data_IF_366463193616
#
_entry.id   IF_366463193616
#
_cell.length_a   1.000
_cell.length_b   1.000
_cell.length_c   1.000
_cell.angle_alpha   90.00
_cell.angle_beta   90.00
_cell.angle_gamma   90.00
#
_symmetry.space_group_name_H-M   'P 1'
#
loop_
_entity.id
_entity.type
_entity.pdbx_description
1 polymer ?
#
# COMPACT_ATOMS: atom_id res chain seq x y z
N UNK A 1 -43.57 -53.57 3.50
CA UNK A 1 -43.48 -53.04 2.77
C UNK A 1 -42.86 -51.41 3.88
N UNK A 2 -41.69 -51.32 4.46
CA UNK A 2 -40.71 -51.09 4.36
C UNK A 2 -40.21 -50.41 3.52
N UNK A 3 -39.43 -48.95 3.98
CA UNK A 3 -38.78 -48.93 5.31
C UNK A 3 -38.56 -47.29 6.03
N UNK A 4 -38.08 -47.32 6.98
CA UNK A 4 -37.10 -46.62 7.58
C UNK A 4 -35.67 -46.49 7.47
N UNK A 5 -34.99 -45.75 6.90
CA UNK A 5 -33.42 -45.81 7.46
C UNK A 5 -32.73 -43.93 7.75
N UNK A 6 -32.17 -44.11 8.88
CA UNK A 6 -32.03 -43.22 9.60
C UNK A 6 -29.96 -42.83 9.51
N UNK A 7 -30.10 -41.99 8.74
CA UNK A 7 -28.52 -41.25 9.10
C UNK A 7 -28.24 -39.74 9.31
N UNK A 8 -28.20 -39.93 10.69
CA UNK A 8 -27.15 -38.61 11.14
C UNK A 8 -26.29 -38.78 10.74
N UNK A 9 -24.82 -37.46 10.47
CA UNK A 9 -23.82 -37.11 11.15
C UNK A 9 -22.54 -36.04 10.26
N UNK A 10 -22.64 -34.96 11.29
CA UNK A 10 -21.78 -33.70 11.01
C UNK A 10 -20.98 -33.23 9.90
N UNK A 11 -21.32 -31.97 10.27
CA UNK A 11 -20.40 -30.86 9.77
C UNK A 11 -19.82 -30.43 9.23
N UNK A 12 -19.60 -28.77 8.81
CA UNK A 12 -18.43 -28.15 8.83
C UNK A 12 -18.07 -28.07 7.92
N UNK A 13 -18.54 -26.66 7.19
CA UNK A 13 -17.30 -25.76 7.07
C UNK A 13 -16.59 -25.75 5.75
N UNK A 14 -16.57 -23.75 5.62
CA UNK A 14 -15.73 -23.25 4.23
C UNK A 14 -16.12 -23.00 2.77
N UNK A 15 -16.83 -21.90 2.59
CA UNK A 15 -16.07 -20.74 2.31
C UNK A 15 -17.26 -19.86 1.61
N UNK A 16 -16.93 -18.86 2.93
CA UNK A 16 -18.05 -17.13 2.66
C UNK A 16 -16.61 -16.26 1.92
N UNK A 17 -17.25 -16.70 0.26
CA UNK A 17 -16.58 -15.63 -0.39
C UNK A 17 -17.01 -14.60 0.15
N UNK A 18 -16.42 -13.16 0.78
CA UNK A 18 -16.84 -11.82 0.68
C UNK A 18 -16.29 -11.43 -0.07
N UNK A 19 -17.17 -11.72 -1.43
CA UNK A 19 -17.15 -10.11 -1.79
C UNK A 19 -17.42 -9.15 -1.53
N UNK A 20 -16.02 -8.04 -1.11
CA UNK A 20 -16.44 -7.04 -1.01
C UNK A 20 -16.36 -6.18 -2.09
N UNK A 21 -18.18 -6.03 -2.14
CA UNK A 21 -18.18 -4.81 -2.77
C UNK A 21 -18.21 -3.51 -2.65
N UNK A 22 -17.18 -2.62 -3.04
CA UNK A 22 -17.30 -1.08 -2.68
C UNK A 22 -17.95 -0.20 -3.46
N UNK A 23 -19.44 0.26 -3.33
CA UNK A 23 -19.72 1.29 -3.56
C UNK A 23 -20.20 2.37 -3.10
N UNK A 24 -19.97 3.66 -3.86
CA UNK A 24 -19.87 5.02 -3.39
C UNK A 24 -19.38 6.04 -3.66
N UNK A 25 -19.14 6.94 -3.67
CA UNK A 25 -18.37 8.46 -3.51
C UNK A 25 -18.39 8.54 -1.92
N UNK A 26 -19.61 8.67 -1.09
CA UNK A 26 -19.70 8.90 0.43
C UNK A 26 -18.74 7.92 1.00
N UNK A 27 -18.29 6.78 0.56
CA UNK A 27 -17.53 5.83 1.33
C UNK A 27 -16.07 6.85 1.18
N UNK A 28 -15.61 7.35 0.31
CA UNK A 28 -14.47 7.49 -0.31
C UNK A 28 -14.17 9.11 0.58
N UNK A 29 -15.25 10.28 0.62
CA UNK A 29 -15.28 11.11 1.64
C UNK A 29 -14.76 11.05 3.20
N UNK A 30 -15.55 9.84 3.69
CA UNK A 30 -15.82 9.56 4.89
C UNK A 30 -14.34 8.95 5.42
N UNK A 31 -13.67 7.97 4.78
CA UNK A 31 -12.34 7.57 4.73
C UNK A 31 -11.69 8.44 4.64
N UNK A 32 -11.80 9.60 3.64
CA UNK A 32 -10.13 10.48 4.05
C UNK A 32 -10.44 11.44 5.21
N UNK A 33 -11.48 11.55 5.54
CA UNK A 33 -11.47 12.02 6.97
C UNK A 33 -10.97 11.64 7.84
N UNK A 34 -11.38 10.18 7.94
CA UNK A 34 -10.49 9.49 9.05
C UNK A 34 -9.22 9.29 8.86
N UNK A 35 -8.68 8.97 8.09
CA UNK A 35 -7.38 9.48 7.28
C UNK A 35 -6.46 10.09 7.92
N UNK A 36 -7.05 11.49 8.09
CA UNK A 36 -6.26 12.83 8.52
C UNK A 36 -6.34 12.61 9.65
N UNK A 37 -7.13 12.23 10.63
CA UNK A 37 -7.29 12.07 12.37
C UNK A 37 -6.13 11.28 12.35
N UNK A 38 -6.26 9.70 11.99
CA UNK A 38 -5.34 8.82 12.38
C UNK A 38 -3.90 8.65 12.05
N UNK A 39 -4.02 9.79 10.65
CA UNK A 39 -2.22 9.76 10.90
C UNK A 39 -1.57 10.94 11.63
N UNK A 40 -2.32 11.85 12.24
CA UNK A 40 -2.12 12.59 13.55
C UNK A 40 -1.57 11.53 15.13
N UNK A 41 -2.61 10.91 14.81
CA UNK A 41 -2.58 9.74 15.89
C UNK A 41 -1.14 8.60 16.39
N UNK A 42 -0.23 8.61 14.78
CA UNK A 42 0.33 7.75 14.30
C UNK A 42 1.91 8.24 14.81
N UNK A 43 1.85 9.81 15.11
CA UNK A 43 3.59 10.53 14.83
C UNK A 43 3.97 9.84 16.04
N UNK A 44 3.31 9.68 17.47
CA UNK A 44 3.73 9.00 18.34
C UNK A 44 4.18 7.28 18.18
N UNK A 45 5.24 6.87 18.03
CA UNK A 45 5.58 5.33 17.99
C UNK A 45 6.26 4.65 19.34
N UNK A 46 5.09 3.73 19.90
CA UNK A 46 5.66 3.08 20.54
C UNK A 46 6.54 1.44 20.18
N UNK A 47 7.97 1.23 20.20
CA UNK A 47 8.01 -0.36 20.66
C UNK A 47 8.67 -1.41 19.35
N UNK A 48 9.87 -1.71 19.55
CA UNK A 48 10.80 -2.83 19.33
C UNK A 48 10.09 -4.42 19.68
N UNK A 49 10.46 -5.01 18.79
CA UNK A 49 10.79 -6.77 18.73
C UNK A 49 9.36 -7.14 18.01
N UNK A 50 9.80 -8.53 17.26
CA UNK A 50 10.53 -9.37 17.24
C UNK A 50 10.58 -10.98 16.34
N UNK A 51 11.46 -10.90 15.26
CA UNK A 51 11.53 -12.07 14.72
C UNK A 51 10.57 -13.03 13.76
N UNK A 52 10.66 -12.77 12.65
CA UNK A 52 9.94 -12.69 11.53
C UNK A 52 11.38 -12.64 9.95
N UNK A 53 10.63 -13.47 8.75
CA UNK A 53 12.28 -12.88 8.30
C UNK A 53 12.86 -11.33 8.27
N UNK A 54 14.22 -11.01 8.02
CA UNK A 54 14.59 -9.82 8.08
C UNK A 54 14.27 -8.82 6.92
N UNK A 55 13.60 -9.97 6.09
CA UNK A 55 13.73 -9.27 4.31
C UNK A 55 12.24 -9.19 3.76
N UNK A 56 12.16 -8.19 3.14
CA UNK A 56 10.54 -8.07 2.37
C UNK A 56 11.20 -9.47 0.86
N UNK A 57 9.85 -9.91 1.03
CA UNK A 57 9.66 -10.96 -0.12
C UNK A 57 8.41 -10.32 -0.72
N UNK A 58 8.68 -10.18 -2.05
CA UNK A 58 7.42 -10.46 -3.05
C UNK A 58 6.31 -11.62 -3.35
N UNK A 59 5.46 -11.91 -2.03
CA UNK A 59 4.30 -12.73 -1.49
C UNK A 59 3.50 -13.00 -2.49
N UNK A 60 2.84 -11.71 -3.57
CA UNK A 60 1.89 -11.94 -4.65
C UNK A 60 2.28 -11.12 -5.55
N UNK A 61 1.94 -11.82 -7.06
CA UNK A 61 1.92 -10.58 -8.17
C UNK A 61 1.13 -10.89 -8.66
N UNK A 62 -0.41 -9.78 -9.06
CA UNK A 62 -1.60 -9.79 -10.01
C UNK A 62 -1.24 -8.84 -11.16
N UNK A 63 -2.48 -8.86 -11.63
CA UNK A 63 -2.68 -7.97 -12.77
C UNK A 63 -2.69 -6.29 -11.94
N UNK A 64 -3.60 -6.45 -11.36
CA UNK A 64 -3.86 -5.07 -11.05
C UNK A 64 -3.48 -4.71 -9.13
N UNK A 65 -2.30 -5.40 -8.79
CA UNK A 65 -2.13 -5.93 -7.31
C UNK A 65 -0.63 -6.15 -7.17
N UNK A 66 0.01 -6.01 -5.92
CA UNK A 66 1.34 -6.38 -5.71
C UNK A 66 1.14 -6.71 -4.27
N UNK A 67 2.53 -7.76 -3.59
CA UNK A 67 1.59 -7.58 -2.77
C UNK A 67 3.52 -8.07 -1.72
N UNK A 68 4.19 -7.04 -0.86
CA UNK A 68 5.65 -7.81 0.21
C UNK A 68 4.99 -8.28 1.25
N UNK A 69 5.87 -9.23 1.79
CA UNK A 69 5.74 -9.16 3.21
C UNK A 69 6.72 -9.81 4.20
N UNK A 70 6.87 -9.76 5.29
CA UNK A 70 8.25 -9.38 6.38
C UNK A 70 7.61 -9.72 7.65
N UNK A 71 7.90 -10.57 8.00
CA UNK A 71 6.89 -11.35 8.87
C UNK A 71 5.20 -11.18 9.24
N UNK A 72 4.73 -10.29 9.95
CA UNK A 72 3.50 -10.03 10.35
C UNK A 72 3.02 -8.78 9.24
N UNK A 73 3.87 -8.31 8.68
CA UNK A 73 3.49 -7.24 7.78
C UNK A 73 3.33 -7.26 6.30
N UNK A 74 2.42 -6.77 5.95
CA UNK A 74 2.11 -6.94 4.35
C UNK A 74 1.74 -5.40 4.09
N UNK A 75 3.10 -4.86 3.01
CA UNK A 75 2.80 -3.87 1.43
C UNK A 75 2.31 -4.32 0.49
N UNK A 76 1.40 -3.43 0.45
CA UNK A 76 0.53 -3.83 -0.92
C UNK A 76 0.35 -2.67 -1.92
N UNK A 77 0.19 -2.75 -2.84
CA UNK A 77 0.20 -1.58 -4.16
C UNK A 77 -1.22 -2.57 -5.15
N UNK A 78 -1.99 -1.40 -5.19
CA UNK A 78 -2.63 -1.89 -5.76
C UNK A 78 -3.89 -0.83 -7.08
N UNK A 79 -4.24 -1.26 -7.83
CA UNK A 79 -5.14 -0.39 -8.97
C UNK A 79 -6.36 0.33 -7.97
N UNK A 80 -7.29 1.49 -8.21
CA UNK A 80 -7.75 2.03 -6.95
C UNK A 80 -8.28 3.40 -8.64
N UNK A 81 -9.60 3.33 -8.59
CA UNK A 81 -10.37 4.19 -9.49
C UNK A 81 -8.96 4.41 -10.62
N UNK A 82 -8.54 5.79 -11.33
CA UNK A 82 -7.79 5.91 -12.08
C UNK A 82 -6.68 5.88 -11.74
N UNK A 83 -6.25 5.45 -11.00
CA UNK A 83 -4.63 5.34 -10.48
C UNK A 83 -4.20 4.04 -9.28
N UNK A 84 -3.04 4.25 -8.81
CA UNK A 84 -3.28 3.30 -7.36
C UNK A 84 -2.29 3.96 -6.15
N UNK A 85 -2.66 2.69 -5.17
CA UNK A 85 -3.17 2.88 -3.89
C UNK A 85 -1.96 2.19 -3.47
N UNK A 86 -0.96 2.54 -2.08
CA UNK A 86 0.07 2.04 -1.28
C UNK A 86 -0.52 1.42 -0.12
N UNK A 87 -1.00 0.42 0.83
CA UNK A 87 -1.47 0.26 2.29
C UNK A 87 0.26 -0.89 2.79
N UNK A 88 0.22 -0.34 4.35
CA UNK A 88 0.52 -1.68 5.01
C UNK A 88 -0.14 -2.28 6.07
N UNK A 89 -0.08 -3.55 6.16
CA UNK A 89 -1.39 -4.17 7.05
C UNK A 89 -0.37 -4.90 8.10
N UNK A 90 -0.69 -4.68 9.45
CA UNK A 90 -0.09 -5.08 10.41
C UNK A 90 -0.72 -6.42 10.83
N UNK A 91 -0.79 -7.45 10.54
CA UNK A 91 -1.66 -8.73 10.62
C UNK A 91 -1.70 -9.01 11.89
N UNK A 92 -1.00 -9.24 12.69
CA UNK A 92 -0.85 -9.42 14.33
C UNK A 92 -2.26 -8.55 15.25
N UNK A 93 -2.37 -7.45 13.87
CA UNK A 93 -2.91 -6.18 15.27
C UNK A 93 -4.50 -6.16 14.34
N UNK A 94 -4.69 -6.68 13.18
CA UNK A 94 -5.79 -6.61 12.25
C UNK A 94 -5.54 -5.10 11.78
N UNK A 95 -5.00 -4.80 11.57
CA UNK A 95 -5.07 -3.01 11.22
C UNK A 95 -4.13 -2.41 9.83
N UNK A 96 -5.14 -1.78 9.09
CA UNK A 96 -4.25 -1.76 7.35
C UNK A 96 -4.37 -0.41 7.81
N UNK A 97 -3.34 -0.02 7.57
CA UNK A 97 -3.19 1.50 7.20
C UNK A 97 -2.94 2.43 6.00
N UNK A 98 -3.13 3.14 4.98
CA UNK A 98 -2.97 3.80 3.82
C UNK A 98 -1.41 4.80 3.61
N UNK A 99 -0.10 4.20 2.71
CA UNK A 99 0.56 4.78 2.48
C UNK A 99 0.32 6.22 1.75
N UNK A 100 -0.61 6.12 0.80
CA UNK A 100 -1.01 6.98 -0.05
C UNK A 100 -1.92 7.67 0.34
N UNK A 101 -2.12 8.91 0.43
CA UNK A 101 -3.29 9.37 0.69
C UNK A 101 -4.79 9.53 -0.10
N UNK A 102 -4.43 9.19 -1.44
CA UNK A 102 -5.41 8.85 -2.21
C UNK A 102 -5.04 8.14 -3.27
N UNK A 103 -5.28 7.41 -4.65
CA UNK A 103 -4.79 7.13 -6.53
C UNK A 103 -3.59 8.21 -6.65
N UNK A 104 -2.58 7.90 -6.69
CA UNK A 104 -1.54 8.43 -7.29
C UNK A 104 -1.05 7.48 -8.79
N UNK A 105 -0.38 8.05 -9.46
CA UNK A 105 1.02 7.35 -10.21
C UNK A 105 1.16 5.92 -10.00
N UNK A 106 1.23 4.79 -10.48
CA UNK A 106 1.50 3.83 -10.16
C UNK A 106 3.00 3.93 -10.12
N UNK A 107 4.07 5.31 -10.39
CA UNK A 107 5.46 5.19 -10.10
C UNK A 107 5.37 5.79 -8.36
N UNK A 108 4.25 6.89 -8.20
CA UNK A 108 4.13 7.31 -6.98
C UNK A 108 3.90 6.19 -5.89
N UNK A 109 3.23 5.40 -6.11
CA UNK A 109 2.58 4.21 -5.28
C UNK A 109 3.90 3.36 -4.78
N UNK A 110 4.60 2.98 -6.31
CA UNK A 110 5.52 2.04 -6.02
C UNK A 110 6.77 2.95 -5.52
N UNK A 111 7.07 3.88 -5.30
CA UNK A 111 7.59 4.89 -4.60
C UNK A 111 7.76 5.21 -3.40
N UNK A 112 6.52 5.43 -3.12
CA UNK A 112 5.59 5.16 -1.57
C UNK A 112 6.15 3.72 -0.75
N UNK A 113 5.47 2.72 -1.61
CA UNK A 113 6.27 1.14 -1.18
C UNK A 113 7.67 0.71 -0.66
N UNK A 114 8.48 1.57 -1.82
CA UNK A 114 10.24 1.64 -1.54
C UNK A 114 10.43 2.21 -0.09
N UNK A 115 9.89 3.66 -0.27
CA UNK A 115 10.18 4.28 1.22
C UNK A 115 10.21 3.50 2.07
N UNK A 116 8.99 2.55 2.65
CA UNK A 116 8.60 1.86 3.61
C UNK A 116 9.11 0.50 3.71
N UNK A 117 9.78 0.20 2.69
CA UNK A 117 10.34 -1.49 2.73
C UNK A 117 11.26 -1.03 2.79
N UNK A 118 12.15 -0.67 2.06
CA UNK A 118 13.98 -0.25 1.86
C UNK A 118 14.34 1.09 3.45
N UNK A 119 13.30 1.90 3.91
CA UNK A 119 13.44 2.53 4.54
C UNK A 119 13.11 2.72 5.86
N UNK A 120 11.93 2.20 5.96
CA UNK A 120 10.89 2.34 6.85
C UNK A 120 10.26 3.82 7.09
N UNK A 121 10.12 4.24 5.92
CA UNK A 121 9.43 5.41 5.71
C UNK A 121 8.66 5.80 5.10
N UNK A 122 7.49 7.01 5.68
CA UNK A 122 6.10 7.53 5.26
C UNK A 122 6.38 8.65 4.52
N UNK A 123 5.75 8.88 3.48
CA UNK A 123 5.45 10.30 2.76
C UNK A 123 4.68 11.14 3.97
N UNK A 124 5.14 12.50 3.92
CA UNK A 124 4.58 13.55 4.22
C UNK A 124 3.51 13.89 3.89
N UNK A 125 2.64 14.75 4.69
CA UNK A 125 1.48 15.65 3.61
C UNK A 125 1.79 17.35 3.50
N UNK A 126 1.72 17.50 2.59
CA UNK A 126 1.97 19.33 2.69
C UNK A 126 0.95 20.18 2.86
N UNK A 127 0.64 21.19 3.55
CA UNK A 127 -0.83 22.30 3.74
C UNK A 127 -1.67 21.95 2.22
N UNK A 128 -0.74 21.24 1.12
CA UNK A 128 -1.95 22.00 -0.29
C UNK A 128 -2.65 20.11 -0.41
N UNK A 129 -2.35 19.17 0.98
CA UNK A 129 -2.74 17.60 0.60
C UNK A 129 -1.58 16.99 -0.28
N UNK A 130 -0.89 17.47 -0.71
CA UNK A 130 0.69 16.57 -1.69
C UNK A 130 1.74 15.92 -0.85
N UNK A 131 1.71 15.00 -1.53
CA UNK A 131 2.48 13.88 -0.48
C UNK A 131 4.41 14.21 -0.88
N UNK A 132 4.72 14.21 -0.07
CA UNK A 132 6.22 14.12 0.38
C UNK A 132 7.06 13.62 1.17
N UNK A 133 8.30 13.75 0.67
CA UNK A 133 9.68 13.08 1.58
C UNK A 133 10.51 13.47 1.87
N UNK A 134 11.28 13.93 2.18
CA UNK A 134 12.59 14.78 2.64
C UNK A 134 13.75 13.95 2.32
N UNK A 135 14.82 13.98 1.70
CA UNK A 135 15.98 13.56 1.04
C UNK A 135 17.32 13.99 1.50
N UNK A 136 18.00 13.57 2.88
CA UNK A 136 19.07 14.07 3.19
C UNK A 136 20.02 13.12 2.84
N UNK A 137 21.13 13.36 3.28
CA UNK A 137 22.61 12.41 2.84
C UNK A 137 22.38 11.38 2.97
N UNK A 138 21.95 10.82 4.44
CA UNK A 138 21.54 9.38 4.34
C UNK A 138 20.15 8.66 4.15
N UNK A 139 19.77 9.64 3.22
CA UNK A 139 18.24 8.83 2.44
C UNK A 139 17.43 9.61 2.98
N UNK A 140 16.22 8.79 2.51
CA UNK A 140 14.85 9.48 2.82
C UNK A 140 14.77 9.66 4.26
N UNK A 141 14.19 10.69 4.94
CA UNK A 141 13.71 10.73 6.57
C UNK A 141 12.24 11.49 6.50
N UNK A 142 12.07 11.25 7.63
CA UNK A 142 10.90 11.87 8.04
C UNK A 142 11.09 13.35 9.10
N UNK A 143 10.74 14.37 8.39
CA UNK A 143 10.80 16.27 8.98
C UNK A 143 9.41 16.33 9.68
N UNK A 144 9.60 16.52 11.35
CA UNK A 144 8.80 17.08 12.09
C UNK A 144 8.40 18.49 12.41
N UNK A 145 9.25 18.87 12.43
CA UNK A 145 9.93 20.81 12.23
C UNK A 145 9.68 21.17 11.31
N UNK A 146 9.33 22.30 11.20
CA UNK A 146 9.33 23.47 10.08
C UNK A 146 10.66 23.86 9.58
N UNK A 147 11.98 23.82 10.32
CA UNK A 147 13.03 23.44 9.60
C UNK A 147 14.00 21.90 9.97
N UNK A 148 14.24 21.17 9.43
CA UNK A 148 14.88 20.17 9.42
C UNK A 148 16.47 20.68 10.05
N UNK A 149 16.69 19.54 10.80
CA UNK A 149 18.24 20.08 11.59
C UNK A 149 19.44 19.92 10.62
N UNK A 150 19.33 19.29 9.34
CA UNK A 150 20.33 19.45 8.33
C UNK A 150 19.41 19.96 6.87
N UNK A 151 20.46 19.85 6.11
CA UNK A 151 20.03 20.95 4.87
C UNK A 151 19.00 19.00 3.66
N UNK A 152 18.08 18.98 3.67
CA UNK A 152 16.68 18.57 3.06
C UNK A 152 16.50 18.35 1.33
N UNK A 153 16.11 17.91 0.62
CA UNK A 153 15.45 18.03 -0.88
C UNK A 153 14.21 17.56 -0.45
N UNK A 154 12.68 18.33 -0.54
CA UNK A 154 11.87 17.72 -0.46
C UNK A 154 11.37 17.00 -2.16
N UNK A 155 11.15 15.93 -1.79
CA UNK A 155 10.69 15.08 -3.06
C UNK A 155 8.88 14.85 -2.88
N UNK A 156 8.23 15.32 -3.99
CA UNK A 156 6.71 15.14 -4.23
C UNK A 156 6.29 13.59 -5.01
N UNK A 157 5.59 12.66 -4.18
CA UNK A 157 5.04 11.51 -4.80
C UNK A 157 4.53 11.79 -5.61
N UNK A 158 3.95 12.95 -6.35
CA UNK A 158 3.11 13.14 -7.56
C UNK A 158 3.98 13.35 -8.72
N UNK A 159 5.28 13.60 -8.94
CA UNK A 159 6.52 13.92 -9.69
C UNK A 159 6.77 12.23 -10.38
N UNK A 160 6.55 11.37 -9.96
CA UNK A 160 7.46 10.58 -10.60
C UNK A 160 6.03 9.82 -11.81
N UNK A 161 6.70 9.67 -12.90
CA UNK A 161 5.73 8.73 -13.77
C UNK A 161 6.06 7.51 -13.92
N UNK A 162 7.72 7.21 -13.92
CA UNK A 162 8.28 5.73 -14.27
C UNK A 162 9.60 5.44 -13.28
N UNK A 163 10.37 4.65 -13.29
CA UNK A 163 11.32 4.13 -11.86
C UNK A 163 12.39 4.46 -12.01
N UNK A 164 12.61 5.28 -13.34
CA UNK A 164 14.17 5.71 -13.53
C UNK A 164 13.80 7.60 -13.06
N UNK A 165 12.69 8.03 -12.83
CA UNK A 165 12.99 9.36 -12.04
C UNK A 165 13.08 9.25 -10.56
N UNK A 166 13.36 7.91 -10.07
CA UNK A 166 13.46 7.85 -8.87
C UNK A 166 14.71 8.30 -8.51
N UNK A 167 14.92 9.09 -6.85
CA UNK A 167 15.81 9.02 -6.52
C UNK A 167 17.09 7.85 -6.26
N UNK A 168 18.42 8.01 -6.28
CA UNK A 168 19.39 7.00 -6.36
C UNK A 168 19.06 6.36 -4.92
N UNK A 169 18.56 6.50 -3.99
CA UNK A 169 18.77 5.92 -2.44
C UNK A 169 17.72 5.02 -2.62
N UNK A 170 16.64 4.65 -3.91
CA UNK A 170 15.64 3.90 -3.95
C UNK A 170 15.98 2.87 -5.05
N UNK A 171 16.13 1.68 -4.32
CA UNK A 171 16.49 0.67 -5.00
C UNK A 171 15.46 0.51 -6.25
N UNK A 172 15.59 -0.02 -7.27
CA UNK A 172 14.15 -0.16 -8.41
C UNK A 172 13.88 -1.46 -8.79
N UNK A 173 14.90 -2.69 -8.92
CA UNK A 173 14.83 -3.44 -9.66
C UNK A 173 14.11 -4.63 -8.57
N UNK A 174 13.79 -4.25 -7.35
CA UNK A 174 12.87 -5.18 -6.57
C UNK A 174 11.65 -4.61 -7.35
N UNK A 175 11.28 -3.74 -7.59
CA UNK A 175 9.81 -3.39 -8.52
C UNK A 175 9.56 -3.08 -9.39
N UNK A 176 10.72 -3.23 -10.51
CA UNK A 176 10.75 -3.61 -11.96
C UNK A 176 10.00 -4.97 -12.19
N UNK A 177 9.34 -5.55 -12.12
CA UNK A 177 8.49 -6.88 -12.26
C UNK A 177 6.96 -6.20 -11.75
N UNK A 178 7.30 -5.57 -10.17
CA UNK A 178 5.42 -5.05 -10.24
C UNK A 178 5.32 -3.70 -11.44
N UNK A 179 5.93 -2.96 -11.61
CA UNK A 179 6.09 -1.57 -12.59
C UNK A 179 5.52 -2.32 -13.77
N UNK A 180 6.42 -3.43 -14.32
CA UNK A 180 5.86 -3.85 -15.87
C UNK A 180 4.91 -4.38 -15.92
N UNK A 181 4.19 -5.36 -14.49
CA UNK A 181 2.82 -6.14 -14.53
C UNK A 181 1.90 -5.37 -14.53
N UNK A 182 1.93 -4.18 -13.86
CA UNK A 182 0.59 -3.44 -13.00
C UNK A 182 0.61 -1.91 -14.29
N UNK A 183 1.44 -1.49 -14.69
CA UNK A 183 1.24 -0.68 -16.31
C UNK A 183 0.54 -1.60 -17.37
N UNK A 184 -0.15 -2.68 -17.42
CA UNK A 184 0.00 -3.50 -18.16
C UNK A 184 -1.56 -3.32 -18.26
N UNK A 185 -2.55 -2.07 -18.79
CA UNK A 185 -3.80 -2.40 -19.29
C UNK A 185 -4.49 -2.91 -20.25
N UNK A 186 -5.34 -3.95 -20.24
CA UNK A 186 -5.66 -4.31 -21.72
C UNK A 186 -6.41 -3.42 -21.93
N UNK A 187 -6.46 -3.10 -23.33
CA UNK A 187 -7.36 -2.41 -24.74
C UNK A 187 -8.91 -2.58 -23.81
N UNK A 188 -9.41 -2.31 -23.82
CA UNK A 188 -10.86 -2.58 -24.15
C UNK A 188 -11.18 -3.15 -25.41
N UNK A 189 -10.86 -3.37 -26.16
CA UNK A 189 -11.43 -3.92 -27.04
C UNK A 189 -12.69 -3.47 -26.92
N UNK A 190 -13.87 -2.51 -27.19
CA UNK A 190 -14.80 -2.30 -27.70
C UNK A 190 -15.26 -2.87 -28.89
N UNK A 191 -16.05 -4.09 -28.45
CA UNK A 191 -16.81 -4.67 -29.36
C UNK A 191 -17.75 -3.89 -30.21
N UNK A 192 -17.34 -3.64 -31.55
CA UNK A 192 -17.93 -2.97 -32.29
C UNK A 192 -19.05 -4.05 -32.53
N UNK A 193 -20.60 -3.33 -32.41
CA UNK A 193 -22.16 -4.29 -32.92
C UNK A 193 -22.27 -3.61 -34.24
#
# INVERSE_FOLDING_TARGET
>A
MEGAHRSMSKSASNRTSTSRTYQSLADATRWTENFVRDFVSWLTPPYRGRTGTTDWERAWLARREVRWRRGMEVVECFRFADGYVATVEYTDRDVTWQLTAGPVSLAGALFTVALYIQHGVTPQIDPDGRMFTALGDDGPLQVFTETADQPVEYIYVDTFRTLEEFPDCIATGPLEKAFQRLSYSPRRELRSE
#
